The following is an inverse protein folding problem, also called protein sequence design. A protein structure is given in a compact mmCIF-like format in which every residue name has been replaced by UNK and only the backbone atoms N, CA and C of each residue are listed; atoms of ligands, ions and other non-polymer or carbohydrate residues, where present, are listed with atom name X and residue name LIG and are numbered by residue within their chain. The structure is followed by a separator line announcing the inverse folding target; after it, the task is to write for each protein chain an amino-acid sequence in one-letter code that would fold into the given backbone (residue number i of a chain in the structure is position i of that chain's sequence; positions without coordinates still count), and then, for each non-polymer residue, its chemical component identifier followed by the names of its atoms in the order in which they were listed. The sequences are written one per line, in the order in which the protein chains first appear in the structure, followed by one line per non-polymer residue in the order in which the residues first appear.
data_IF_593666211621
#
_entry.id   IF_593666211621
#
_cell.length_a   1.000
_cell.length_b   1.000
_cell.length_c   1.000
_cell.angle_alpha   90.00
_cell.angle_beta   90.00
_cell.angle_gamma   90.00
#
_symmetry.space_group_name_H-M   'P 1'
#
loop_
_entity.id
_entity.type
_entity.pdbx_description
1 polymer ?
#
# COMPACT_ATOMS: atom_id res chain seq x y z
N UNK A 1 56.22 19.76 -52.50
CA UNK A 1 55.28 18.86 -52.11
C UNK A 1 54.82 19.41 -50.43
N UNK A 2 54.10 20.33 -50.64
CA UNK A 2 53.66 20.26 -48.51
C UNK A 2 52.65 19.28 -48.23
N UNK A 3 53.54 18.88 -47.08
CA UNK A 3 52.33 17.93 -45.97
C UNK A 3 51.70 18.59 -45.37
N UNK A 4 50.28 18.56 -45.48
CA UNK A 4 49.42 19.14 -44.08
C UNK A 4 48.90 18.14 -43.40
N UNK A 5 49.63 18.18 -42.02
CA UNK A 5 48.98 17.32 -40.81
C UNK A 5 48.07 17.67 -40.37
N UNK A 6 46.66 16.57 -40.48
CA UNK A 6 45.61 17.08 -40.21
C UNK A 6 45.41 16.65 -38.31
N UNK A 7 45.54 17.36 -37.52
CA UNK A 7 44.84 17.12 -36.32
C UNK A 7 43.47 17.47 -36.10
N UNK A 8 42.90 15.69 -35.96
CA UNK A 8 41.56 15.48 -35.33
C UNK A 8 41.62 15.93 -34.06
N UNK A 9 40.78 16.97 -33.21
CA UNK A 9 40.60 17.16 -32.01
C UNK A 9 39.40 16.79 -31.95
N UNK A 10 38.95 15.57 -30.68
CA UNK A 10 38.59 14.68 -30.37
C UNK A 10 37.49 15.95 -29.55
N UNK A 11 36.64 16.26 -29.32
CA UNK A 11 35.78 17.02 -28.80
C UNK A 11 35.21 15.70 -27.70
N UNK A 12 35.64 15.50 -26.43
CA UNK A 12 34.85 14.67 -25.51
C UNK A 12 33.93 15.35 -24.86
N UNK A 13 32.24 15.29 -24.88
CA UNK A 13 31.15 15.74 -24.11
C UNK A 13 30.80 14.84 -23.07
N UNK A 14 31.68 15.11 -22.05
CA UNK A 14 30.86 14.41 -21.29
C UNK A 14 29.68 14.86 -20.40
N UNK A 15 28.85 14.27 -21.31
CA UNK A 15 27.24 14.34 -20.25
C UNK A 15 27.58 14.13 -18.42
N UNK A 16 27.38 14.83 -18.17
CA UNK A 16 27.02 15.02 -16.62
C UNK A 16 25.85 14.86 -16.36
N UNK A 17 25.95 13.03 -16.10
CA UNK A 17 24.29 12.60 -15.72
C UNK A 17 23.72 13.20 -14.08
N UNK A 18 23.37 14.36 -13.92
CA UNK A 18 22.99 15.25 -12.65
C UNK A 18 22.12 14.07 -12.01
N UNK A 19 22.42 13.32 -10.64
CA UNK A 19 21.72 12.09 -10.53
C UNK A 19 20.81 12.72 -9.67
N UNK A 20 19.56 12.74 -10.07
CA UNK A 20 18.25 13.55 -9.81
C UNK A 20 17.91 12.81 -8.42
N UNK A 21 17.45 14.29 -7.52
CA UNK A 21 16.91 13.68 -6.14
C UNK A 21 15.84 13.38 -5.76
N UNK A 22 15.16 12.98 -4.90
CA UNK A 22 13.47 12.66 -4.54
C UNK A 22 12.72 14.24 -4.15
N UNK A 23 12.36 14.81 -4.49
CA UNK A 23 11.60 15.71 -4.56
C UNK A 23 10.52 15.61 -3.38
N UNK A 24 10.51 15.80 -1.94
CA UNK A 24 10.45 15.14 -1.07
C UNK A 24 8.82 16.56 -0.07
N UNK A 25 7.75 16.23 -0.70
CA UNK A 25 7.14 17.71 0.33
C UNK A 25 6.71 16.83 1.66
N UNK A 26 6.39 17.47 2.44
CA UNK A 26 6.52 17.46 4.13
C UNK A 26 4.46 17.47 3.94
N UNK A 27 3.95 16.24 4.70
CA UNK A 27 2.59 15.98 4.71
C UNK A 27 2.39 16.81 6.40
N UNK A 28 3.14 17.48 7.16
CA UNK A 28 2.97 17.60 8.19
C UNK A 28 3.78 18.95 8.46
N UNK A 29 3.67 19.83 9.15
CA UNK A 29 4.30 21.07 8.97
C UNK A 29 4.77 21.18 10.50
N UNK A 30 4.74 20.12 11.58
CA UNK A 30 5.33 19.83 12.69
C UNK A 30 4.55 21.35 13.78
N UNK A 31 3.41 21.78 13.77
CA UNK A 31 3.04 22.87 14.26
C UNK A 31 1.12 23.06 14.44
N UNK A 32 0.94 22.46 13.48
CA UNK A 32 -0.99 22.05 13.36
C UNK A 32 -1.14 21.00 12.47
N UNK A 33 -2.84 20.69 12.43
CA UNK A 33 -3.47 20.28 11.21
C UNK A 33 -3.56 20.71 10.09
N UNK A 34 -3.14 21.55 9.70
CA UNK A 34 -3.60 22.37 8.35
C UNK A 34 -3.11 21.46 7.72
N UNK A 35 -4.45 21.19 6.37
CA UNK A 35 -3.78 20.66 4.94
C UNK A 35 -4.83 19.09 5.61
N UNK A 36 -5.31 18.95 7.19
CA UNK A 36 -5.94 17.60 7.78
C UNK A 36 -6.99 17.40 7.87
N UNK A 37 -7.85 16.68 7.87
CA UNK A 37 -9.26 16.39 8.68
C UNK A 37 -9.81 15.29 8.80
N UNK A 38 -10.25 15.33 10.34
CA UNK A 38 -10.89 14.03 10.62
C UNK A 38 -12.10 13.75 10.31
N UNK A 39 -12.14 12.46 10.36
CA UNK A 39 -13.16 11.60 9.54
C UNK A 39 -13.57 9.95 10.40
N UNK A 40 -14.97 9.73 10.25
CA UNK A 40 -15.77 9.12 11.12
C UNK A 40 -15.79 9.05 12.77
N UNK A 41 -14.76 8.80 13.75
CA UNK A 41 -14.77 8.46 14.60
C UNK A 41 -14.26 9.94 15.50
N UNK A 42 -14.91 10.09 16.65
CA UNK A 42 -14.27 10.83 18.00
C UNK A 42 -13.12 10.98 18.47
N UNK A 43 -12.36 10.19 18.51
CA UNK A 43 -11.01 10.24 18.89
C UNK A 43 -10.20 11.58 18.88
N UNK A 44 -9.41 12.14 19.69
CA UNK A 44 -8.70 13.50 19.93
C UNK A 44 -7.30 13.11 19.41
N UNK A 45 -7.10 14.13 17.97
CA UNK A 45 -5.65 14.18 18.00
C UNK A 45 -4.96 15.57 18.58
N UNK A 46 -3.75 15.25 18.83
CA UNK A 46 -3.12 16.51 19.66
C UNK A 46 -1.82 16.94 18.79
N UNK A 47 -1.31 18.35 18.40
CA UNK A 47 -0.01 18.59 18.30
C UNK A 47 0.91 19.25 19.11
N UNK A 48 2.14 18.43 18.95
CA UNK A 48 3.11 19.03 20.49
C UNK A 48 4.42 18.18 19.68
N UNK A 49 5.44 19.50 20.31
CA UNK A 49 6.88 18.92 19.95
C UNK A 49 7.55 18.25 18.41
N UNK A 50 6.52 19.19 17.58
CA UNK A 50 6.52 18.51 15.85
C UNK A 50 6.26 16.89 15.89
N UNK A 51 5.22 16.09 16.48
CA UNK A 51 4.53 15.08 16.20
C UNK A 51 2.61 15.43 16.27
N UNK A 52 1.86 14.35 15.81
CA UNK A 52 0.60 14.43 15.63
C UNK A 52 0.67 13.12 16.48
N UNK A 53 -0.38 12.88 17.56
CA UNK A 53 -0.53 12.29 18.70
C UNK A 53 -2.03 12.01 18.62
N UNK A 54 -2.54 10.74 18.79
CA UNK A 54 -3.60 10.31 18.46
C UNK A 54 -3.74 9.90 19.66
N UNK A 55 -5.60 9.89 20.59
CA UNK A 55 -5.54 9.21 21.98
C UNK A 55 -6.43 8.54 21.91
N UNK A 56 -6.66 7.20 21.87
CA UNK A 56 -7.67 6.19 21.91
C UNK A 56 -8.65 6.46 22.83
N UNK A 57 -10.11 6.68 22.26
CA UNK A 57 -10.80 6.58 23.23
C UNK A 57 -12.26 5.55 23.07
N UNK A 58 -12.90 5.23 24.24
CA UNK A 58 -14.31 4.30 23.97
C UNK A 58 -15.14 5.10 23.63
N UNK A 59 -16.18 4.07 22.98
CA UNK A 59 -17.73 4.01 22.20
C UNK A 59 -17.48 4.75 21.45
N UNK A 60 -16.53 4.98 20.46
CA UNK A 60 -16.00 5.67 18.78
C UNK A 60 -15.60 4.38 18.28
N UNK A 61 -16.64 4.54 16.86
CA UNK A 61 -15.48 3.46 15.68
C UNK A 61 -13.91 4.31 15.50
N UNK A 62 -13.23 3.62 15.10
CA UNK A 62 -12.32 4.22 14.06
C UNK A 62 -12.36 5.35 13.82
N UNK A 63 -11.36 5.85 13.98
CA UNK A 63 -11.02 7.91 14.09
C UNK A 63 -9.78 8.07 12.77
N UNK A 64 -9.95 8.62 11.99
CA UNK A 64 -9.28 8.91 10.99
C UNK A 64 -8.70 10.35 10.96
N UNK A 65 -7.29 11.15 10.72
CA UNK A 65 -7.32 12.03 10.42
C UNK A 65 -6.34 12.07 9.04
N UNK A 66 -7.47 12.33 8.19
CA UNK A 66 -6.95 12.00 6.46
C UNK A 66 -6.45 13.53 6.13
N UNK A 67 -5.69 13.60 4.90
CA UNK A 67 -4.97 14.37 4.68
C UNK A 67 -6.37 14.98 3.31
N UNK A 68 -6.51 16.28 3.23
CA UNK A 68 -7.45 17.24 2.38
C UNK A 68 -7.06 16.44 0.93
N UNK A 69 -5.97 16.68 0.63
CA UNK A 69 -5.43 16.47 -0.97
C UNK A 69 -5.58 15.00 -0.97
N UNK A 70 -5.57 14.02 -2.53
CA UNK A 70 -5.54 12.70 -2.85
C UNK A 70 -4.18 12.57 -3.50
N UNK A 71 -3.38 11.32 -3.53
CA UNK A 71 -2.06 10.64 -4.17
C UNK A 71 -2.63 9.71 -4.82
N UNK A 72 -2.44 9.69 -6.28
CA UNK A 72 -2.30 8.38 -7.15
C UNK A 72 -0.63 7.47 -6.70
N UNK A 73 0.27 7.80 -7.47
CA UNK A 73 1.53 6.94 -7.69
C UNK A 73 2.54 8.19 -6.46
N UNK A 74 3.31 7.39 -5.48
CA UNK A 74 4.37 8.11 -4.38
C UNK A 74 4.93 7.02 -4.18
N UNK A 75 6.34 7.63 -3.19
CA UNK A 75 6.31 6.97 -1.81
C UNK A 75 5.94 7.97 -0.76
N UNK A 76 5.90 7.34 0.18
CA UNK A 76 5.13 7.67 1.77
C UNK A 76 6.66 7.43 3.06
N UNK A 77 6.66 7.94 3.23
CA UNK A 77 7.58 8.07 4.37
C UNK A 77 7.17 8.85 5.86
N UNK A 78 7.56 8.02 7.08
CA UNK A 78 6.99 8.38 8.40
C UNK A 78 7.10 7.68 9.54
N UNK A 79 7.52 8.72 10.58
CA UNK A 79 7.99 7.54 11.94
C UNK A 79 6.59 7.69 13.05
N UNK A 80 6.85 6.29 13.55
CA UNK A 80 5.45 6.15 14.41
C UNK A 80 6.16 5.58 15.71
N UNK A 81 5.18 5.60 16.49
CA UNK A 81 5.58 5.15 18.04
C UNK A 81 4.15 4.99 18.66
N UNK A 82 3.80 3.74 18.93
CA UNK A 82 2.46 3.39 19.46
C UNK A 82 2.75 2.73 20.82
N UNK A 83 1.81 2.98 21.62
CA UNK A 83 1.74 2.78 22.97
C UNK A 83 0.79 1.09 23.06
N UNK A 84 1.73 -0.11 23.82
CA UNK A 84 1.46 -1.24 24.01
C UNK A 84 -0.35 -1.42 24.36
N UNK A 85 -0.52 -2.58 23.54
CA UNK A 85 -1.75 -3.37 23.25
C UNK A 85 -2.51 -2.57 22.57
N UNK A 86 -2.19 -1.47 21.76
CA UNK A 86 -3.10 -0.17 20.82
C UNK A 86 -2.55 -0.70 19.33
N UNK A 87 -4.15 -1.21 18.73
CA UNK A 87 -3.60 -1.24 17.19
C UNK A 87 -4.14 0.41 16.67
N UNK A 88 -3.24 0.43 15.46
CA UNK A 88 -3.60 1.27 14.56
C UNK A 88 -3.20 1.17 13.14
N UNK A 89 -2.79 2.12 12.59
CA UNK A 89 -2.83 2.57 10.88
C UNK A 89 -2.62 3.33 10.38
N UNK A 90 -2.23 3.62 9.07
CA UNK A 90 -2.05 4.39 8.03
C UNK A 90 -2.62 4.14 6.67
N UNK A 91 -3.81 4.67 6.54
CA UNK A 91 -4.44 4.60 5.32
C UNK A 91 -3.79 5.41 4.42
N UNK A 92 -3.67 4.78 2.59
CA UNK A 92 -3.42 5.36 1.54
C UNK A 92 -4.06 4.49 0.28
N UNK A 93 -4.35 5.66 -0.38
CA UNK A 93 -5.43 5.31 -1.79
C UNK A 93 -6.80 4.75 -1.35
N UNK A 94 -7.07 5.86 -0.12
CA UNK A 94 -8.16 5.35 0.71
C UNK A 94 -9.35 6.23 0.54
N UNK A 95 -10.30 6.20 0.91
CA UNK A 95 -11.74 7.18 0.18
C UNK A 95 -12.53 7.23 1.46
N UNK A 96 -13.61 8.12 1.72
CA UNK A 96 -14.92 8.29 2.36
C UNK A 96 -16.05 8.24 1.63
N UNK A 97 -16.38 7.52 0.73
CA UNK A 97 -17.64 7.96 -0.21
C UNK A 97 -18.88 8.06 0.85
N UNK A 98 -20.08 9.08 0.44
CA UNK A 98 -20.88 9.21 0.98
C UNK A 98 -21.97 8.16 0.53
N UNK A 99 -21.76 7.40 -0.47
CA UNK A 99 -22.46 6.09 -1.36
C UNK A 99 -22.03 4.91 -0.52
N UNK A 100 -20.73 5.23 -0.29
CA UNK A 100 -20.29 4.19 0.51
C UNK A 100 -20.40 3.34 2.42
N UNK A 101 -21.16 2.86 3.09
CA UNK A 101 -21.28 2.74 4.01
C UNK A 101 -21.61 4.19 4.67
N UNK A 102 -22.49 5.00 4.34
CA UNK A 102 -22.31 6.35 4.83
C UNK A 102 -21.09 7.15 4.72
N UNK A 103 -20.01 6.94 4.27
CA UNK A 103 -18.60 7.87 4.51
C UNK A 103 -18.11 7.10 5.04
N UNK A 104 -18.17 6.00 5.06
CA UNK A 104 -17.26 5.06 6.06
C UNK A 104 -15.54 5.49 5.22
N UNK A 105 -14.44 5.46 6.26
CA UNK A 105 -13.46 5.13 5.23
C UNK A 105 -13.21 3.63 4.92
N UNK A 106 -12.77 3.71 4.07
CA UNK A 106 -12.05 2.42 3.25
C UNK A 106 -10.79 2.81 1.92
N UNK A 107 -10.51 1.47 2.06
CA UNK A 107 -9.10 1.39 1.38
C UNK A 107 -7.99 0.66 1.75
N UNK A 108 -6.99 0.91 1.27
CA UNK A 108 -5.26 0.24 1.67
C UNK A 108 -4.88 0.70 2.92
N UNK A 109 -4.54 -0.19 4.02
CA UNK A 109 -3.69 0.32 5.27
C UNK A 109 -2.57 -0.24 5.21
N UNK A 110 -1.57 0.57 5.33
CA UNK A 110 -0.12 -0.50 6.40
C UNK A 110 -1.01 -0.69 7.31
N UNK A 111 -0.60 -1.49 8.01
CA UNK A 111 -1.08 -1.93 9.05
C UNK A 111 -0.11 -1.49 10.53
N UNK A 112 -0.45 -1.13 11.52
CA UNK A 112 0.61 -1.03 12.73
C UNK A 112 -0.28 -2.10 13.80
N UNK A 113 0.71 -3.24 13.96
CA UNK A 113 0.26 -4.33 14.80
C UNK A 113 0.67 -4.79 16.00
N UNK A 114 1.43 -4.15 17.09
CA UNK A 114 2.11 -4.39 17.98
C UNK A 114 1.87 -5.57 18.97
N UNK A 115 0.31 -6.22 18.46
CA UNK A 115 -0.23 -7.74 18.89
C UNK A 115 1.09 -9.13 18.56
N UNK A 116 0.51 -10.25 19.40
CA UNK A 116 1.29 -11.48 18.89
C UNK A 116 1.72 -11.70 17.65
N UNK A 117 0.82 -11.66 16.87
CA UNK A 117 0.86 -11.66 15.54
C UNK A 117 1.84 -10.82 15.07
N UNK A 118 2.15 -9.63 15.45
CA UNK A 118 3.28 -8.84 14.87
C UNK A 118 3.39 -8.65 13.16
N UNK A 119 2.29 -8.22 12.87
CA UNK A 119 1.37 -7.58 11.37
C UNK A 119 1.84 -6.50 11.12
N UNK A 120 2.52 -6.04 11.44
CA UNK A 120 2.89 -4.10 11.18
C UNK A 120 3.59 -4.37 9.94
N UNK A 121 3.03 -3.44 9.05
CA UNK A 121 3.89 -3.43 7.94
C UNK A 121 3.19 -4.59 6.70
N UNK A 122 2.34 -5.39 7.13
CA UNK A 122 1.49 -5.72 6.42
C UNK A 122 0.40 -4.71 6.05
N UNK A 123 -0.38 -5.44 4.60
CA UNK A 123 -1.74 -4.78 3.97
C UNK A 123 -2.81 -5.27 4.79
N UNK A 124 -3.85 -3.96 4.85
CA UNK A 124 -5.06 -4.78 5.05
C UNK A 124 -5.91 -3.65 4.35
N UNK A 125 -6.98 -4.22 3.93
CA UNK A 125 -8.23 -3.36 3.30
C UNK A 125 -9.02 -2.37 4.16
N UNK A 126 -9.42 -1.84 4.74
CA UNK A 126 -10.39 -0.99 5.49
C UNK A 126 -11.49 -1.06 4.81
N UNK A 127 -12.16 -1.82 5.75
CA UNK A 127 -13.77 -1.89 5.60
C UNK A 127 -14.25 -2.23 3.99
N UNK A 128 -13.52 -2.77 3.33
CA UNK A 128 -13.45 -3.73 2.20
C UNK A 128 -13.31 -5.08 2.25
N UNK A 129 -12.06 -5.83 1.85
CA UNK A 129 -11.68 -7.08 1.53
C UNK A 129 -10.95 -7.94 2.71
N UNK A 130 -10.15 -6.81 3.81
CA UNK A 130 -10.14 -7.58 5.05
C UNK A 130 -8.24 -7.56 4.53
N UNK A 131 -7.65 -8.47 5.07
CA UNK A 131 -6.10 -8.76 4.99
C UNK A 131 -5.92 -9.39 3.74
N UNK A 132 -4.83 -8.53 2.22
CA UNK A 132 -4.42 -8.59 1.60
C UNK A 132 -3.28 -9.53 1.51
N UNK A 133 -2.29 -8.75 2.47
CA UNK A 133 -1.46 -9.12 3.05
C UNK A 133 -0.65 -9.73 4.30
N UNK A 134 -1.07 -10.42 5.04
CA UNK A 134 -0.55 -10.84 6.31
C UNK A 134 1.07 -11.19 6.04
N UNK A 135 1.74 -11.01 7.37
CA UNK A 135 2.97 -11.53 7.51
C UNK A 135 3.31 -12.72 7.76
N UNK A 136 2.34 -13.43 7.77
CA UNK A 136 1.87 -14.71 9.05
C UNK A 136 3.41 -15.76 8.02
N UNK A 137 3.86 -15.97 7.02
CA UNK A 137 5.24 -16.45 6.57
C UNK A 137 6.51 -15.29 6.14
N UNK A 138 6.21 -14.47 7.13
CA UNK A 138 7.37 -13.66 6.94
C UNK A 138 8.36 -13.35 8.26
N UNK A 139 9.13 -14.06 8.77
CA UNK A 139 9.57 -14.02 10.38
C UNK A 139 10.10 -12.43 10.53
N UNK A 140 11.05 -12.24 9.47
CA UNK A 140 12.23 -10.97 9.59
C UNK A 140 11.20 -10.10 9.37
N UNK A 141 10.01 -10.01 8.53
CA UNK A 141 9.03 -8.70 8.53
C UNK A 141 8.34 -8.38 10.06
N UNK A 142 7.74 -9.72 10.86
CA UNK A 142 7.38 -9.40 11.96
C UNK A 142 7.99 -9.09 12.89
N UNK A 143 9.79 -8.99 12.80
CA UNK A 143 10.58 -9.29 13.61
C UNK A 143 10.93 -7.41 13.64
N UNK A 144 10.89 -6.81 12.44
CA UNK A 144 10.88 -5.46 12.14
C UNK A 144 10.96 -4.21 13.04
N UNK A 145 9.29 -4.37 13.86
CA UNK A 145 8.24 -3.67 14.13
C UNK A 145 9.41 -3.58 16.07
N UNK A 146 10.18 -2.76 16.79
CA UNK A 146 10.55 -2.27 18.02
C UNK A 146 9.12 -2.06 18.90
N UNK A 147 8.39 -2.45 19.50
CA UNK A 147 7.56 -1.58 20.77
C UNK A 147 8.52 -0.96 21.77
N UNK A 148 7.91 0.24 22.20
CA UNK A 148 7.69 1.33 23.03
C UNK A 148 8.60 2.34 22.18
N UNK A 149 9.46 2.05 20.88
CA UNK A 149 10.18 2.80 19.81
C UNK A 149 9.46 3.57 18.68
N UNK A 150 10.06 4.68 18.51
CA UNK A 150 10.19 4.96 16.97
C UNK A 150 10.43 3.95 16.05
N UNK A 151 9.43 4.40 15.49
CA UNK A 151 10.04 2.74 13.94
C UNK A 151 9.62 3.73 12.48
N UNK A 152 10.44 3.39 11.24
CA UNK A 152 10.51 4.22 10.22
C UNK A 152 9.63 3.06 9.31
N UNK A 153 8.83 3.88 8.60
CA UNK A 153 7.97 3.16 7.80
C UNK A 153 7.81 4.00 6.53
N UNK A 154 8.04 2.87 5.39
CA UNK A 154 7.89 3.61 3.91
C UNK A 154 7.00 2.42 3.59
N UNK A 155 6.31 3.47 2.13
CA UNK A 155 5.22 2.82 1.73
C UNK A 155 5.64 3.31 0.01
N UNK A 156 5.52 2.27 -0.48
CA UNK A 156 5.59 2.75 -2.19
C UNK A 156 4.53 2.08 -3.12
N UNK A 157 3.83 3.28 -3.63
CA UNK A 157 2.60 2.88 -4.16
C UNK A 157 2.27 3.30 -5.31
N UNK A 158 3.36 2.81 -6.75
CA UNK A 158 3.41 2.97 -7.86
C UNK A 158 2.56 2.15 -8.97
N UNK A 159 1.99 2.62 -9.62
CA UNK A 159 1.08 2.10 -10.61
C UNK A 159 0.32 0.54 -9.52
N UNK A 160 0.25 -0.60 -9.90
CA UNK A 160 -0.52 -1.53 -9.49
C UNK A 160 0.00 -1.98 -7.90
N UNK A 161 1.66 -1.95 -8.06
CA UNK A 161 2.49 -2.18 -7.47
C UNK A 161 2.35 -1.51 -5.53
N UNK A 162 2.05 -1.94 -4.88
CA UNK A 162 2.15 -1.69 -3.13
C UNK A 162 3.27 -2.51 -2.76
N UNK A 163 4.20 -1.69 -1.79
CA UNK A 163 5.11 -2.07 -1.30
C UNK A 163 5.76 -1.76 0.25
N UNK A 164 6.18 -2.17 1.28
CA UNK A 164 5.82 -1.55 2.30
C UNK A 164 7.34 -2.17 3.03
N UNK A 165 7.89 -1.58 4.11
CA UNK A 165 9.03 -1.62 4.69
C UNK A 165 8.61 -0.96 6.37
N UNK A 166 9.28 -1.81 7.12
CA UNK A 166 9.61 -1.30 8.43
C UNK A 166 10.88 -1.32 8.81
N UNK A 167 11.42 -0.08 9.44
CA UNK A 167 12.92 -0.13 10.12
C UNK A 167 14.06 -0.33 9.03
N UNK A 168 13.33 -0.62 7.63
CA UNK A 168 14.32 -0.70 6.36
C UNK A 168 14.42 -2.68 5.97
N UNK A 169 13.15 -3.20 6.93
CA UNK A 169 12.78 -4.40 6.54
C UNK A 169 11.77 -4.77 5.44
N UNK A 170 11.69 -5.06 4.05
CA UNK A 170 10.68 -5.34 3.50
C UNK A 170 9.48 -5.80 4.27
N UNK A 171 8.61 -5.52 4.37
CA UNK A 171 7.17 -6.10 4.74
C UNK A 171 6.16 -7.07 4.05
N UNK A 172 5.64 -5.97 2.73
CA UNK A 172 4.97 -6.83 2.11
C UNK A 172 5.00 -6.16 0.74
N UNK A 173 4.39 -6.89 -0.33
CA UNK A 173 4.85 -6.54 -1.90
C UNK A 173 3.48 -7.11 -2.64
N UNK A 174 2.80 -6.44 -2.72
CA UNK A 174 1.41 -6.81 -3.11
C UNK A 174 1.36 -5.89 -4.57
N UNK A 175 0.45 -6.99 -5.60
CA UNK A 175 0.02 -6.20 -6.76
C UNK A 175 -1.30 -6.33 -6.58
N UNK A 176 -1.66 -4.88 -6.88
CA UNK A 176 -3.74 -4.97 -6.87
C UNK A 176 -3.66 -3.46 -7.28
N UNK A 177 -5.33 -3.70 -8.11
CA UNK A 177 -5.88 -2.66 -8.82
C UNK A 177 -7.03 -1.65 -8.60
N UNK A 178 -7.67 -1.95 -7.01
CA UNK A 178 -8.97 -2.34 -6.50
C UNK A 178 -8.64 -0.41 -6.70
N UNK A 179 -7.51 0.70 -6.06
CA UNK A 179 -7.90 1.54 -5.95
C UNK A 179 -6.76 2.48 -6.39
N UNK A 180 -6.67 3.35 -7.69
CA UNK A 180 -5.53 3.81 -7.61
C UNK A 180 -5.31 5.26 -7.25
N UNK A 181 -5.85 6.19 -6.51
CA UNK A 181 -5.80 7.18 -6.05
C UNK A 181 -6.89 7.30 -4.78
N UNK A 182 -6.34 8.22 -3.96
CA UNK A 182 -7.00 8.70 -2.55
C UNK A 182 -6.30 9.16 -1.51
N UNK A 183 -6.73 9.50 -0.33
CA UNK A 183 -6.25 10.41 0.64
C UNK A 183 -5.20 9.34 1.64
N UNK A 184 -4.20 10.11 2.12
CA UNK A 184 -3.58 9.41 3.30
C UNK A 184 -4.46 9.89 4.89
N UNK A 185 -4.46 8.81 5.16
CA UNK A 185 -4.54 8.83 7.02
C UNK A 185 -4.14 8.35 8.10
N UNK A 186 -4.17 8.99 9.14
CA UNK A 186 -3.73 8.27 10.59
C UNK A 186 -5.07 8.16 11.09
N UNK A 187 -4.75 6.08 11.32
CA UNK A 187 -5.61 5.73 12.20
C UNK A 187 -5.23 6.08 13.77
N UNK A 188 -6.47 6.08 14.35
CA UNK A 188 -6.69 5.89 16.10
C UNK A 188 -8.26 4.76 16.19
N UNK A 189 -7.12 3.53 16.27
CA UNK A 189 -8.33 2.47 16.17
C UNK A 189 -9.53 2.46 17.52
N UNK A 190 -10.66 1.89 16.97
CA UNK A 190 -11.58 1.71 17.83
C UNK A 190 -11.15 0.77 19.57
N UNK A 191 -11.44 0.83 20.26
CA UNK A 191 -11.10 0.27 21.74
C UNK A 191 -12.39 -0.63 21.99
N UNK A 192 -12.02 -1.58 22.35
CA UNK A 192 -13.27 -2.46 23.31
C UNK A 192 -12.91 -2.87 24.74
N UNK A 193 -11.73 -2.77 25.48
CA UNK A 193 -11.17 -2.43 26.65
C UNK A 193 -11.11 -1.50 26.93
N UNK A 194 -11.49 -0.50 28.40
CA UNK A 194 -11.58 0.80 28.96
C UNK A 194 -9.58 0.66 29.30
N UNK A 195 -9.07 -0.23 29.58
CA UNK A 195 -7.22 -0.31 29.90
C UNK A 195 -6.82 0.38 28.97
N UNK A 196 -7.32 0.56 27.45
CA UNK A 196 -6.56 1.06 26.08
C UNK A 196 -6.98 2.33 26.40
N UNK A 197 -8.30 3.39 27.08
CA UNK A 197 -8.49 4.27 26.98
C UNK A 197 -7.35 5.57 27.12
N UNK A 198 -7.04 6.78 26.39
CA UNK A 198 -5.89 7.42 26.84
C UNK A 198 -5.19 7.07 26.15
N UNK A 199 -4.42 5.74 26.23
CA UNK A 199 -3.08 5.18 24.99
C UNK A 199 -3.12 6.12 24.08
N UNK A 200 -1.71 6.19 23.48
CA UNK A 200 -1.65 6.99 22.67
C UNK A 200 -0.66 6.38 21.47
N UNK A 201 -1.04 6.73 19.98
CA UNK A 201 0.06 6.58 18.91
C UNK A 201 0.10 8.11 18.54
N UNK A 202 1.13 8.05 18.20
CA UNK A 202 2.34 8.81 17.83
C UNK A 202 3.04 9.14 16.69
N UNK A 203 2.79 9.95 15.62
CA UNK A 203 3.31 10.23 13.83
C UNK A 203 4.19 11.26 14.07
N UNK A 204 5.13 11.16 13.35
CA UNK A 204 6.07 12.49 12.82
C UNK A 204 6.86 12.45 11.77
N UNK A 205 7.65 13.61 10.91
CA UNK A 205 8.72 13.17 9.62
C UNK A 205 7.59 12.71 8.44
N UNK A 206 6.80 13.11 8.62
CA UNK A 206 5.32 12.88 7.54
C UNK A 206 5.69 13.37 5.97
N UNK A 207 6.15 12.59 4.89
CA UNK A 207 6.46 13.03 3.74
C UNK A 207 6.78 12.22 2.30
N UNK A 208 5.72 13.00 1.46
CA UNK A 208 5.71 11.95 0.16
C UNK A 208 6.43 12.67 -1.08
N UNK A 209 6.91 11.85 -2.23
CA UNK A 209 7.17 12.40 -2.93
C UNK A 209 6.45 11.53 -3.87
N UNK A 210 5.89 12.38 -5.14
CA UNK A 210 5.45 12.50 -5.79
C UNK A 210 5.81 12.76 -7.25
N UNK A 211 6.67 13.42 -7.33
CA UNK A 211 7.62 14.14 -9.05
C UNK A 211 8.19 12.53 -9.23
N UNK A 212 7.89 11.66 -10.54
CA UNK A 212 8.32 10.42 -10.62
C UNK A 212 8.83 9.78 -9.69
N UNK A 213 8.23 9.16 -8.66
CA UNK A 213 8.23 8.12 -7.48
C UNK A 213 9.18 6.72 -7.99
N UNK A 214 8.53 6.53 -9.21
CA UNK A 214 9.21 5.18 -10.01
C UNK A 214 11.17 5.39 -9.79
N UNK A 215 11.59 6.50 -10.13
CA UNK A 215 13.30 6.69 -9.91
C UNK A 215 13.79 6.58 -8.77
N UNK A 216 12.38 6.74 -8.00
CA UNK A 216 13.13 6.40 -6.46
C UNK A 216 12.77 5.53 -5.87
N UNK A 217 12.46 4.21 -6.25
CA UNK A 217 11.43 2.98 -6.36
C UNK A 217 12.68 1.95 -5.79
N UNK A 218 12.55 1.20 -4.88
CA UNK A 218 13.26 0.50 -4.06
C UNK A 218 13.59 -0.82 -5.21
N UNK A 219 14.58 -1.19 -5.42
CA UNK A 219 14.90 -2.30 -6.55
C UNK A 219 13.72 -3.44 -6.04
N UNK A 220 13.04 -4.11 -6.86
CA UNK A 220 12.59 -5.08 -6.65
C UNK A 220 13.18 -6.60 -6.04
N UNK A 221 14.26 -6.96 -6.03
CA UNK A 221 15.54 -7.77 -5.43
C UNK A 221 15.55 -7.68 -3.56
N UNK A 222 15.01 -6.38 -3.73
CA UNK A 222 15.26 -5.88 -1.76
C UNK A 222 13.57 -5.87 -1.59
N UNK A 223 12.98 -6.78 -1.81
CA UNK A 223 11.10 -6.40 -1.45
C UNK A 223 10.93 -7.68 -0.90
N UNK A 224 10.01 -7.93 -0.08
CA UNK A 224 9.27 -9.26 0.24
C UNK A 224 8.74 -9.62 -0.77
N UNK A 225 8.10 -11.22 -0.75
CA UNK A 225 8.30 -11.92 -1.55
C UNK A 225 6.59 -11.41 -2.58
N UNK A 226 6.13 -11.43 -3.50
CA UNK A 226 5.27 -10.60 -4.14
C UNK A 226 3.87 -11.97 -4.16
N UNK A 227 2.88 -10.79 -3.93
CA UNK A 227 1.71 -11.53 -3.99
C UNK A 227 0.87 -10.54 -5.37
N UNK A 228 0.02 -11.43 -6.34
CA UNK A 228 -0.85 -10.84 -6.99
C UNK A 228 -2.38 -11.22 -7.01
N UNK A 229 -3.48 -9.91 -6.69
CA UNK A 229 -4.70 -10.04 -6.37
C UNK A 229 -5.01 -9.81 -7.33
N UNK A 230 -4.14 -9.90 -8.26
CA UNK A 230 -4.97 -8.68 -9.74
C UNK A 230 -5.48 -10.02 -10.51
N UNK A 231 -7.32 -10.28 -10.23
CA UNK A 231 -7.76 -11.31 -11.01
C UNK A 231 -7.39 -11.43 -12.30
N UNK A 232 -7.01 -12.56 -12.51
CA UNK A 232 -7.37 -13.14 -14.62
C UNK A 232 -5.84 -12.50 -14.81
N UNK A 233 -4.59 -12.19 -14.21
CA UNK A 233 -3.38 -12.05 -14.55
C UNK A 233 -2.48 -12.81 -14.15
N UNK A 234 -1.64 -12.68 -14.32
CA UNK A 234 0.08 -13.48 -14.28
C UNK A 234 0.91 -12.16 -14.74
N UNK A 235 1.89 -11.92 -12.85
CA UNK A 235 2.97 -10.90 -12.86
C UNK A 235 4.23 -11.50 -14.06
N UNK A 236 4.87 -10.68 -13.79
CA UNK A 236 6.40 -10.98 -14.66
C UNK A 236 7.01 -11.81 -13.80
N UNK A 237 6.71 -11.97 -12.71
CA UNK A 237 7.51 -12.63 -11.72
C UNK A 237 6.72 -14.36 -11.44
N UNK A 238 5.71 -14.19 -11.39
CA UNK A 238 5.33 -15.60 -11.75
C UNK A 238 5.32 -15.97 -12.95
N UNK A 239 5.38 -15.23 -14.48
CA UNK A 239 5.81 -15.59 -15.39
C UNK A 239 7.36 -16.03 -15.47
N UNK A 240 8.24 -15.99 -14.75
CA UNK A 240 9.65 -16.06 -14.25
C UNK A 240 9.85 -17.50 -13.46
N UNK A 241 8.81 -17.36 -13.06
CA UNK A 241 8.91 -18.76 -11.73
C UNK A 241 7.88 -19.33 -12.66
N UNK A 242 7.64 -19.71 -13.67
CA UNK A 242 6.77 -20.62 -14.80
C UNK A 242 5.30 -20.88 -14.52
N UNK A 243 4.98 -20.04 -13.45
CA UNK A 243 3.30 -20.02 -13.57
C UNK A 243 3.06 -19.70 -15.08
N UNK A 244 1.52 -20.30 -15.82
CA UNK A 244 0.86 -20.23 -16.36
C UNK A 244 -1.04 -19.86 -15.86
N UNK A 245 -1.16 -18.89 -16.37
CA UNK A 245 -2.51 -18.46 -16.77
C UNK A 245 -3.47 -19.34 -16.89
N UNK A 246 -4.49 -19.84 -16.30
CA UNK A 246 -5.10 -20.85 -17.11
C UNK A 246 -6.84 -20.25 -17.56
N UNK A 247 -6.96 -19.13 -17.02
CA UNK A 247 -8.04 -18.59 -17.22
C UNK A 247 -7.49 -16.58 -17.73
N UNK A 248 -7.98 -16.32 -18.70
CA UNK A 248 -7.75 -15.08 -18.81
C UNK A 248 -9.35 -14.07 -18.60
N UNK A 249 -10.03 -14.64 -17.94
CA UNK A 249 -11.54 -13.89 -17.36
C UNK A 249 -12.28 -13.59 -18.83
N UNK A 250 -12.04 -13.86 -19.94
CA UNK A 250 -12.82 -13.52 -21.60
C UNK A 250 -13.02 -14.74 -22.57
N UNK A 251 -12.10 -15.57 -22.78
CA UNK A 251 -12.15 -16.37 -23.55
C UNK A 251 -12.13 -18.05 -22.57
N UNK A 252 -13.00 -19.11 -23.43
CA UNK A 252 -13.28 -20.58 -23.12
C UNK A 252 -12.02 -20.90 -23.60
N UNK A 253 -10.87 -20.62 -24.44
CA UNK A 253 -10.04 -20.95 -24.87
C UNK A 253 -8.87 -21.92 -24.56
N UNK A 254 -8.31 -23.36 -24.60
CA UNK A 254 -7.77 -23.86 -24.55
C UNK A 254 -8.42 -25.40 -23.25
N UNK A 255 -9.80 -24.75 -23.05
CA UNK A 255 -10.85 -25.09 -21.94
C UNK A 255 -11.78 -26.15 -22.77
N UNK A 256 -12.25 -27.46 -21.81
CA UNK A 256 -13.25 -28.30 -22.82
C UNK A 256 -14.14 -29.10 -21.68
N UNK A 257 -15.42 -29.84 -22.22
CA UNK A 257 -16.30 -30.44 -21.18
C UNK A 257 -15.12 -31.89 -21.12
N UNK A 258 -15.41 -32.88 -20.04
CA UNK A 258 -14.75 -33.85 -19.43
C UNK A 258 -14.80 -34.66 -20.41
N UNK A 259 -15.57 -34.84 -21.41
CA UNK A 259 -15.97 -35.74 -22.54
C UNK A 259 -16.18 -35.00 -24.08
N UNK A 260 -16.19 -33.93 -23.98
CA UNK A 260 -15.62 -33.18 -25.26
C UNK A 260 -14.94 -33.02 -25.99
N UNK A 261 -14.08 -32.23 -27.21
CA UNK A 261 -13.97 -31.70 -27.80
C UNK A 261 -13.18 -30.20 -27.56
N UNK A 262 -14.65 -29.82 -27.10
CA UNK A 262 -14.60 -28.08 -27.31
C UNK A 262 -15.25 -27.81 -26.19
N UNK A 263 -15.61 -26.33 -25.79
CA UNK A 263 -16.13 -26.14 -24.42
C UNK A 263 -17.80 -26.39 -24.39
N UNK A 264 -18.37 -26.62 -23.71
CA UNK A 264 -19.55 -27.13 -23.49
C UNK A 264 -20.88 -25.56 -23.97
N UNK A 265 -21.48 -25.91 -24.77
CA UNK A 265 -22.21 -24.78 -25.31
C UNK A 265 -23.41 -24.17 -24.67
N UNK A 266 -23.40 -24.96 -23.80
CA UNK A 266 -24.74 -24.44 -22.47
C UNK A 266 -24.42 -25.22 -20.66
N UNK A 267 -24.78 -24.27 -19.81
CA UNK A 267 -23.86 -24.50 -18.55
C UNK A 267 -23.09 -23.58 -18.00
N UNK A 268 -22.68 -22.65 -18.48
CA UNK A 268 -21.96 -21.48 -18.73
C UNK A 268 -21.87 -20.26 -19.04
N UNK A 269 -21.46 -19.43 -18.20
CA UNK A 269 -21.60 -17.83 -18.64
C UNK A 269 -19.87 -17.49 -17.96
N UNK A 270 -19.87 -16.36 -19.27
CA UNK A 270 -18.52 -15.63 -18.40
C UNK A 270 -19.13 -14.24 -18.30
N UNK A 271 -18.85 -13.74 -16.80
CA UNK A 271 -19.71 -12.80 -16.51
C UNK A 271 -18.74 -12.00 -15.82
N UNK A 272 -18.30 -10.61 -16.02
CA UNK A 272 -17.47 -9.86 -15.45
C UNK A 272 -16.11 -10.37 -14.64
N UNK A 273 -15.20 -11.16 -15.88
CA UNK A 273 -14.13 -11.95 -15.88
C UNK A 273 -14.11 -13.47 -15.01
N UNK A 274 -15.42 -13.25 -14.28
CA UNK A 274 -15.97 -15.07 -13.31
C UNK A 274 -16.73 -15.95 -14.94
N UNK A 275 -16.13 -17.21 -14.22
CA UNK A 275 -16.81 -18.34 -15.52
C UNK A 275 -17.79 -18.53 -14.47
N UNK A 276 -19.20 -18.99 -15.04
CA UNK A 276 -19.99 -18.97 -13.33
C UNK A 276 -21.14 -20.33 -14.33
N UNK A 277 -21.16 -21.20 -13.73
CA UNK A 277 -21.85 -22.41 -13.85
C UNK A 277 -23.64 -21.73 -13.91
N UNK A 278 -24.25 -22.32 -14.48
CA UNK A 278 -25.97 -21.81 -14.37
C UNK A 278 -26.72 -23.22 -14.30
N UNK A 279 -27.48 -23.17 -13.93
CA UNK A 279 -28.10 -23.85 -13.90
C UNK A 279 -29.32 -24.52 -14.95
N UNK A 280 -28.73 -25.90 -15.09
CA UNK A 280 -29.41 -26.65 -16.78
C UNK A 280 -30.18 -27.30 -15.91
N UNK A 281 -31.24 -27.78 -17.19
CA UNK A 281 -32.65 -28.74 -17.04
C UNK A 281 -32.20 -30.18 -17.38
N UNK A 282 -31.03 -30.52 -17.21
CA UNK A 282 -30.29 -31.66 -17.43
C UNK A 282 -29.41 -31.68 -18.99
#
# INVERSE_FOLDING_TARGET
MKKYNLTAVMLLFTLALSAQTPQWESLFNGKNLKGWEKLNGTAEYKVANGEITGISKMGTPNTFLATKKTYADFILEFEFKVADGLNSGVQFRSNSLKEYMNGRVHGYQFEIDPSSRAWTGGIYDEARRGWLYPLTEYPSAQKAFKSGEWNKARIEAIGNSIRTWVNGVPCANLLDNTTDKGFIALQVHAIGNKDQEGKTISWRNIRICTSTPEAFATPQSQSAPQVNQIANTISDQEAKEGWKLLWDGKTTEGWRGAKLTTFPSKGWVIDNGILKVMKSDG
#
